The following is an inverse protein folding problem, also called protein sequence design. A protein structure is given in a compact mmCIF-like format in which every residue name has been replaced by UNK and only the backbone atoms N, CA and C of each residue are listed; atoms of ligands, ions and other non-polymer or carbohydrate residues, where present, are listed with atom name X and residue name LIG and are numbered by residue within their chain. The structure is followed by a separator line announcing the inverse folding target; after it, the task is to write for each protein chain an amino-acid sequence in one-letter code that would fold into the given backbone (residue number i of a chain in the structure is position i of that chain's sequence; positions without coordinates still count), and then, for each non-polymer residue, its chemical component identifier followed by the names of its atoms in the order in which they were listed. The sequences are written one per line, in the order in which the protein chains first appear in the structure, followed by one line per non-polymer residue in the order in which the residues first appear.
data_IF_325890039871
#
_entry.id   IF_325890039871
#
_cell.length_a   1.000
_cell.length_b   1.000
_cell.length_c   1.000
_cell.angle_alpha   90.00
_cell.angle_beta   90.00
_cell.angle_gamma   90.00
#
_symmetry.space_group_name_H-M   'P 1'
#
loop_
_entity.id
_entity.type
_entity.pdbx_description
1 polymer ?
#
# COMPACT_ATOMS: atom_id res chain seq x y z
N UNK A 1 -16.30 11.96 24.43
CA UNK A 1 -16.58 11.51 23.30
C UNK A 1 -15.19 11.41 22.46
N UNK A 2 -14.17 11.73 23.22
CA UNK A 2 -12.96 11.45 22.12
C UNK A 2 -12.36 10.34 23.20
N UNK A 3 -12.42 9.63 23.99
CA UNK A 3 -12.59 8.35 24.24
C UNK A 3 -12.84 7.23 23.85
N UNK A 4 -14.22 7.00 23.45
CA UNK A 4 -14.74 6.38 22.51
C UNK A 4 -13.98 6.02 20.93
N UNK A 5 -13.35 7.24 20.57
CA UNK A 5 -12.72 7.11 19.85
C UNK A 5 -11.89 6.01 19.54
N UNK A 6 -10.68 6.26 20.90
CA UNK A 6 -9.81 5.46 21.21
C UNK A 6 -10.16 3.82 21.33
N UNK A 7 -11.46 3.41 21.86
CA UNK A 7 -11.81 2.04 22.34
C UNK A 7 -12.18 1.56 20.87
N UNK A 8 -13.27 2.35 20.20
CA UNK A 8 -13.53 1.61 18.45
C UNK A 8 -12.37 1.50 17.59
N UNK A 9 -11.24 2.32 17.90
CA UNK A 9 -9.87 2.77 17.06
C UNK A 9 -9.25 0.98 17.28
N UNK A 10 -9.23 0.54 18.13
CA UNK A 10 -8.37 -0.62 19.23
C UNK A 10 -8.56 -1.69 17.78
N UNK A 11 -9.93 -1.73 17.41
CA UNK A 11 -10.49 -3.21 16.33
C UNK A 11 -10.14 -2.78 14.75
N UNK A 12 -10.59 -1.52 14.47
CA UNK A 12 -10.98 -1.59 12.64
C UNK A 12 -10.41 -0.07 12.30
N UNK A 13 -9.00 0.12 12.93
CA UNK A 13 -8.10 1.23 12.67
C UNK A 13 -6.71 1.42 12.31
N UNK A 14 -6.13 0.35 11.84
CA UNK A 14 -5.11 -0.38 11.89
C UNK A 14 -4.73 0.52 10.60
N UNK A 15 -5.15 0.52 9.58
CA UNK A 15 -4.42 1.83 8.26
C UNK A 15 -4.44 2.70 9.34
N UNK A 16 -5.21 3.48 9.80
CA UNK A 16 -4.51 5.17 10.37
C UNK A 16 -3.71 4.85 11.20
N UNK A 17 -3.20 3.96 12.05
CA UNK A 17 -2.56 3.66 12.97
C UNK A 17 -1.27 3.72 12.28
N UNK A 18 -1.16 2.57 11.15
CA UNK A 18 0.21 2.32 10.17
C UNK A 18 0.27 3.93 9.58
N UNK A 19 -0.22 4.44 9.11
CA UNK A 19 0.32 5.76 8.23
C UNK A 19 0.63 6.85 9.17
N UNK A 20 0.14 7.12 10.69
CA UNK A 20 0.74 7.96 11.18
C UNK A 20 1.68 7.48 11.69
N UNK A 21 1.90 6.37 12.29
CA UNK A 21 3.83 5.84 12.29
C UNK A 21 5.07 5.81 11.45
N UNK A 22 4.40 5.77 10.09
CA UNK A 22 4.84 5.61 9.18
C UNK A 22 5.31 7.19 8.38
N UNK A 23 4.66 8.51 8.47
CA UNK A 23 4.38 9.50 8.36
C UNK A 23 5.83 10.03 9.33
N UNK A 24 5.79 9.49 10.56
CA UNK A 24 6.65 10.24 11.22
C UNK A 24 8.14 9.95 11.10
N UNK A 25 8.44 8.95 10.87
CA UNK A 25 9.79 7.83 10.60
C UNK A 25 10.07 8.66 9.21
N UNK A 26 8.94 8.35 8.12
CA UNK A 26 9.56 8.51 6.78
C UNK A 26 10.34 9.93 6.74
N UNK A 27 9.47 10.91 7.07
CA UNK A 27 9.97 12.12 7.34
C UNK A 27 11.27 12.55 7.72
N UNK A 28 12.10 12.02 8.61
CA UNK A 28 13.19 11.97 9.48
C UNK A 28 14.25 11.11 8.22
N UNK A 29 14.11 10.11 7.54
CA UNK A 29 14.91 9.68 6.83
C UNK A 29 15.10 10.01 5.25
N UNK A 30 13.52 10.75 4.64
CA UNK A 30 13.92 11.63 3.63
C UNK A 30 14.44 12.92 3.13
N UNK A 31 14.65 13.54 4.96
CA UNK A 31 15.55 14.62 4.98
C UNK A 31 16.71 14.18 5.22
N UNK A 32 17.51 12.92 5.24
CA UNK A 32 18.65 12.44 4.55
C UNK A 32 18.73 11.80 3.25
N UNK A 33 17.70 11.96 2.45
CA UNK A 33 17.92 11.23 0.90
C UNK A 33 17.63 9.71 1.25
N UNK A 34 17.28 9.11 1.87
CA UNK A 34 17.39 7.83 1.65
C UNK A 34 16.03 7.18 2.78
N UNK A 35 14.86 6.08 2.03
CA UNK A 35 14.24 5.48 2.98
C UNK A 35 14.36 4.04 3.02
N UNK A 36 14.05 3.81 4.41
CA UNK A 36 14.12 2.06 4.02
C UNK A 36 12.66 1.70 3.53
N UNK A 37 13.34 0.95 2.69
CA UNK A 37 11.98 0.04 2.45
C UNK A 37 12.04 -1.20 2.59
N UNK A 38 11.21 -1.83 2.05
CA UNK A 38 11.09 -3.47 1.82
C UNK A 38 10.26 -3.89 0.11
N UNK A 39 10.97 -4.85 -0.35
CA UNK A 39 10.00 -5.11 -1.31
C UNK A 39 9.79 -5.92 -1.19
N UNK A 40 8.62 -6.32 -1.94
CA UNK A 40 7.81 -7.46 -2.28
C UNK A 40 7.28 -7.95 -3.77
N UNK A 41 7.61 -9.42 -3.83
CA UNK A 41 7.49 -10.18 -5.44
C UNK A 41 5.75 -10.20 -4.92
N UNK A 42 4.67 -10.15 -5.88
CA UNK A 42 3.53 -10.19 -6.04
C UNK A 42 3.03 -10.40 -6.72
N UNK A 43 2.07 -11.81 -7.03
CA UNK A 43 1.22 -12.04 -8.19
C UNK A 43 0.47 -11.23 -8.81
N UNK A 44 0.14 -10.58 -10.54
CA UNK A 44 -0.56 -9.18 -10.30
C UNK A 44 -2.28 -9.55 -10.21
N UNK A 45 -2.53 -10.88 -10.09
CA UNK A 45 -3.72 -11.62 -9.62
C UNK A 45 -4.28 -11.61 -8.04
N UNK A 46 -3.30 -11.27 -7.33
CA UNK A 46 -3.45 -11.47 -6.01
C UNK A 46 -4.15 -9.85 -5.24
N UNK A 47 -4.76 -10.36 -4.45
CA UNK A 47 -5.75 -9.06 -3.79
C UNK A 47 -5.36 -8.07 -2.39
N UNK A 48 -5.68 -7.06 -3.00
CA UNK A 48 -5.03 -6.64 -1.80
C UNK A 48 -5.49 -6.99 -0.23
N UNK A 49 -6.69 -7.25 -0.16
CA UNK A 49 -6.97 -7.76 1.41
C UNK A 49 -6.13 -9.20 1.84
N UNK A 50 -5.85 -9.88 0.89
CA UNK A 50 -4.15 -11.42 1.17
C UNK A 50 -3.04 -10.68 1.56
N UNK A 51 -2.93 -9.38 1.30
CA UNK A 51 -1.82 -8.45 1.40
C UNK A 51 -1.27 -7.67 2.97
N UNK A 52 -2.63 -7.60 3.34
CA UNK A 52 -2.74 -6.35 4.32
C UNK A 52 -1.77 -7.08 6.01
N UNK A 53 -2.18 -7.99 6.53
CA UNK A 53 -1.25 -8.67 7.00
C UNK A 53 0.47 -8.40 7.11
N UNK A 54 0.73 -8.26 6.25
CA UNK A 54 2.29 -7.99 5.38
C UNK A 54 2.74 -6.78 5.86
N UNK A 55 1.97 -5.87 5.24
CA UNK A 55 2.29 -4.42 5.42
C UNK A 55 2.14 -3.86 6.83
N UNK A 56 3.19 -4.53 7.92
CA UNK A 56 3.61 -4.22 8.94
C UNK A 56 4.88 -3.68 9.45
N UNK A 57 4.80 -2.73 10.51
CA UNK A 57 6.08 -2.33 10.52
C UNK A 57 6.65 -0.61 10.37
N UNK A 58 7.82 -0.06 9.88
CA UNK A 58 8.15 1.25 9.76
C UNK A 58 8.86 1.19 7.98
N UNK A 59 8.67 0.48 7.25
CA UNK A 59 9.24 0.05 6.14
C UNK A 59 8.40 0.82 5.09
N UNK A 60 9.10 1.54 3.93
CA UNK A 60 7.83 1.69 2.93
C UNK A 60 7.88 0.11 1.89
N UNK A 61 6.78 -0.01 1.68
CA UNK A 61 6.67 -1.15 1.13
C UNK A 61 6.61 -1.06 -0.67
N UNK A 62 7.29 -1.42 -1.33
CA UNK A 62 7.45 -1.53 -3.01
C UNK A 62 6.84 -2.64 -3.15
N UNK A 63 6.03 -3.13 -4.17
CA UNK A 63 5.61 -4.37 -4.71
C UNK A 63 5.82 -3.95 -5.94
N UNK A 64 6.67 -5.19 -6.35
CA UNK A 64 7.09 -5.76 -7.80
C UNK A 64 5.76 -7.02 -8.54
N UNK A 65 5.58 -6.69 -9.15
CA UNK A 65 4.33 -7.50 -9.89
C UNK A 65 5.32 -8.43 -11.43
N UNK A 66 5.04 -9.64 -10.91
CA UNK A 66 5.81 -10.89 -11.39
C UNK A 66 4.65 -11.85 -12.14
N UNK A 67 5.10 -12.44 -13.74
CA UNK A 67 4.53 -13.18 -13.98
C UNK A 67 5.37 -14.93 -13.60
N UNK A 68 4.33 -15.70 -14.00
CA UNK A 68 4.25 -16.95 -13.58
C UNK A 68 5.71 -17.72 -13.99
N UNK A 69 6.46 -16.63 -15.12
CA UNK A 69 7.94 -16.82 -15.43
C UNK A 69 9.13 -16.05 -14.55
N UNK A 70 8.50 -15.17 -13.86
CA UNK A 70 9.25 -14.34 -12.46
C UNK A 70 9.50 -13.25 -13.49
N UNK A 71 8.91 -12.91 -14.75
CA UNK A 71 9.53 -11.48 -15.31
C UNK A 71 8.43 -10.49 -14.76
N UNK A 72 9.60 -9.53 -14.58
CA UNK A 72 8.88 -7.85 -13.51
C UNK A 72 7.90 -7.59 -15.18
N UNK A 73 6.56 -7.38 -14.28
CA UNK A 73 5.41 -6.87 -15.33
C UNK A 73 4.64 -5.90 -15.00
N UNK A 74 5.36 -5.08 -14.06
CA UNK A 74 5.00 -3.88 -13.27
C UNK A 74 5.35 -3.59 -11.77
N UNK A 75 5.24 -2.28 -11.78
CA UNK A 75 5.26 -1.68 -10.35
C UNK A 75 4.13 -1.50 -9.44
N UNK A 76 3.97 -1.68 -8.19
CA UNK A 76 2.89 -0.76 -7.60
C UNK A 76 3.48 -0.44 -5.91
N UNK A 77 3.27 1.04 -5.91
CA UNK A 77 3.97 1.61 -4.44
C UNK A 77 3.06 1.62 -3.73
N UNK A 78 3.40 1.94 -1.96
CA UNK A 78 2.56 1.74 -1.12
C UNK A 78 1.24 3.17 -1.45
N UNK A 79 1.47 4.38 -1.54
CA UNK A 79 0.92 5.29 -2.11
C UNK A 79 -0.29 4.86 -3.02
N UNK A 80 0.02 4.37 -4.16
CA UNK A 80 -1.06 3.75 -5.06
C UNK A 80 -1.90 2.81 -4.26
N UNK A 81 -1.34 1.65 -3.75
CA UNK A 81 -1.42 0.48 -2.55
C UNK A 81 -2.91 1.75 -1.86
N UNK A 82 -2.55 2.55 -1.22
CA UNK A 82 -3.36 3.54 -0.16
C UNK A 82 -4.76 3.90 -0.63
N UNK A 83 -3.94 4.47 -2.51
CA UNK A 83 -5.05 5.37 -3.01
C UNK A 83 -6.16 4.33 -3.27
N UNK A 84 -5.77 2.81 -3.72
CA UNK A 84 -6.25 2.27 -3.93
C UNK A 84 -7.41 1.50 -3.08
N UNK A 85 -7.22 1.30 -1.77
CA UNK A 85 -7.66 1.43 -0.30
C UNK A 85 -8.77 2.52 0.04
N UNK A 86 -9.10 2.88 -0.58
CA UNK A 86 -9.93 4.42 -0.41
C UNK A 86 -10.88 4.10 -0.81
N UNK A 87 -10.99 3.40 -1.76
CA UNK A 87 -12.00 2.88 -2.86
C UNK A 87 -13.56 1.78 -2.44
N UNK A 88 -14.58 1.78 -3.01
CA UNK A 88 -15.25 0.98 -2.97
C UNK A 88 -15.12 -0.48 -3.11
N UNK A 89 -14.98 -1.57 -2.14
CA UNK A 89 -14.36 -2.77 -2.72
C UNK A 89 -13.18 -3.54 -3.10
N UNK A 90 -12.28 -2.17 -1.70
CA UNK A 90 -11.04 -2.13 -1.98
C UNK A 90 -10.30 -3.47 -1.34
N UNK A 91 -10.47 -4.33 -0.59
CA UNK A 91 -9.87 -5.71 -0.45
C UNK A 91 -9.96 -6.36 -1.50
N UNK A 92 -11.43 -6.63 -2.61
CA UNK A 92 -11.40 -7.85 -3.40
C UNK A 92 -10.33 -7.07 -4.70
N UNK A 93 -9.86 -6.00 -4.82
CA UNK A 93 -8.79 -5.30 -5.95
C UNK A 93 -7.98 -5.96 -5.88
N UNK A 94 -7.44 -6.25 -7.58
CA UNK A 94 -6.24 -7.11 -7.58
C UNK A 94 -4.87 -5.90 -7.74
N UNK A 95 -4.03 -6.62 -7.68
CA UNK A 95 -3.08 -5.68 -8.32
C UNK A 95 -2.84 -5.38 -9.81
N UNK A 96 -3.17 -5.95 -10.59
CA UNK A 96 -3.80 -5.90 -11.84
C UNK A 96 -4.67 -4.86 -12.51
N UNK A 97 -5.66 -4.35 -11.63
CA UNK A 97 -6.16 -3.36 -11.66
C UNK A 97 -5.54 -2.68 -11.63
N UNK A 98 -4.62 -2.02 -10.17
CA UNK A 98 -4.25 -1.04 -9.79
C UNK A 98 -3.19 -0.37 -10.96
N UNK A 99 -2.63 -1.05 -11.93
CA UNK A 99 -1.78 -1.06 -12.98
C UNK A 99 -2.48 -0.39 -13.93
N UNK A 100 -3.66 -1.02 -14.49
CA UNK A 100 -4.87 -0.56 -15.32
C UNK A 100 -5.09 0.79 -15.27
N UNK A 101 -5.25 1.04 -14.12
CA UNK A 101 -5.59 2.29 -13.47
C UNK A 101 -4.77 3.83 -13.55
N UNK A 102 -3.15 3.18 -13.27
CA UNK A 102 -2.53 4.18 -13.61
C UNK A 102 -2.53 4.35 -14.81
N UNK A 103 -2.21 3.46 -15.95
CA UNK A 103 -1.96 3.99 -16.92
C UNK A 103 -3.41 4.86 -17.63
N UNK A 104 -4.57 4.61 -17.29
CA UNK A 104 -5.07 4.96 -18.01
C UNK A 104 -5.07 6.32 -17.36
N UNK A 105 -4.94 6.73 -16.07
CA UNK A 105 -4.70 8.25 -15.50
C UNK A 105 -3.70 9.04 -16.39
N UNK A 106 -2.81 8.28 -16.71
CA UNK A 106 -1.83 9.38 -17.30
C UNK A 106 -1.86 9.24 -18.74
N UNK A 107 -3.12 8.63 -19.56
CA UNK A 107 -3.66 8.91 -20.77
C UNK A 107 -4.31 10.00 -20.65
N UNK A 108 -4.94 10.33 -19.81
CA UNK A 108 -6.04 11.49 -19.89
C UNK A 108 -5.66 12.75 -19.49
N UNK A 109 -4.49 12.97 -19.17
CA UNK A 109 -3.39 14.56 -19.58
C UNK A 109 -3.22 14.84 -20.77
#
# INVERSE_FOLDING_TARGET
MLLFLFFSAREDNFLYAYLAQKDKKTTVLEKKGLLSSKVWVVEPGKKIGEIIPFLTGKNYHLFFLTDKHGKIVGEVTEEQLVLSLNQENSLHTNFYQILVRQDKSKLGE
#
